data_IF_744311234073
#
_entry.id   IF_744311234073
#
_cell.length_a   1.000
_cell.length_b   1.000
_cell.length_c   1.000
_cell.angle_alpha   90.00
_cell.angle_beta   90.00
_cell.angle_gamma   90.00
#
_symmetry.space_group_name_H-M   'P 1'
#
loop_
_entity.id
_entity.type
_entity.pdbx_description
1 polymer ?
#
# COMPACT_ATOMS: atom_id res chain seq x y z
N UNK A 1 -32.71 6.62 -29.56
CA UNK A 1 -31.95 7.05 -28.55
C UNK A 1 -31.60 8.85 -28.29
N UNK A 2 -32.73 9.01 -27.65
CA UNK A 2 -32.27 10.78 -27.64
C UNK A 2 -31.03 11.48 -27.16
N UNK A 3 -30.61 12.02 -28.13
CA UNK A 3 -29.32 12.54 -28.59
C UNK A 3 -28.55 13.63 -27.49
N UNK A 4 -29.85 14.06 -26.37
CA UNK A 4 -29.70 15.30 -25.35
C UNK A 4 -29.46 14.90 -24.14
N UNK A 5 -28.81 14.01 -23.68
CA UNK A 5 -28.80 13.67 -22.54
C UNK A 5 -28.16 14.72 -21.95
N UNK A 6 -28.98 15.44 -21.12
CA UNK A 6 -28.66 16.42 -20.34
C UNK A 6 -29.19 15.84 -18.63
N UNK A 7 -27.57 15.69 -17.91
CA UNK A 7 -27.94 15.07 -16.56
C UNK A 7 -28.43 16.64 -15.76
N UNK A 8 -29.29 17.01 -15.18
CA UNK A 8 -29.68 17.86 -14.21
C UNK A 8 -28.85 17.30 -12.95
N UNK A 9 -28.19 18.03 -12.29
CA UNK A 9 -27.54 17.31 -10.78
C UNK A 9 -28.65 18.47 -10.02
N UNK A 10 -28.30 18.03 -8.50
CA UNK A 10 -29.39 18.38 -7.70
C UNK A 10 -28.56 20.37 -7.52
N UNK A 11 -27.56 20.35 -7.60
CA UNK A 11 -26.60 21.71 -7.15
C UNK A 11 -27.09 22.91 -8.62
N UNK A 12 -28.74 22.70 -9.59
CA UNK A 12 -27.97 23.52 -10.78
C UNK A 12 -27.34 23.48 -11.38
N UNK A 13 -26.16 22.77 -11.73
CA UNK A 13 -24.97 22.88 -12.87
C UNK A 13 -25.50 21.85 -13.79
N UNK A 14 -25.43 22.39 -15.38
CA UNK A 14 -25.82 21.68 -16.49
C UNK A 14 -24.36 21.01 -16.58
N UNK A 15 -24.51 19.53 -16.92
CA UNK A 15 -23.74 18.49 -17.12
C UNK A 15 -23.80 18.32 -18.82
N UNK A 16 -22.92 18.26 -19.93
CA UNK A 16 -22.82 18.22 -21.00
C UNK A 16 -22.31 16.93 -21.06
N UNK A 17 -22.47 15.88 -21.69
CA UNK A 17 -21.57 14.72 -22.14
C UNK A 17 -21.00 15.29 -23.00
N UNK A 18 -19.26 15.44 -23.43
CA UNK A 18 -18.67 15.48 -24.66
C UNK A 18 -19.57 14.70 -25.66
N UNK A 19 -19.93 14.94 -26.77
CA UNK A 19 -20.11 14.28 -28.04
C UNK A 19 -19.36 13.58 -28.76
N UNK A 20 -17.98 13.72 -28.07
CA UNK A 20 -17.14 12.89 -28.92
C UNK A 20 -15.80 12.39 -27.98
N UNK A 21 -16.64 11.05 -26.78
CA UNK A 21 -16.07 10.30 -25.85
C UNK A 21 -15.54 8.80 -27.07
N UNK A 22 -14.00 9.32 -26.77
CA UNK A 22 -13.33 8.03 -27.93
C UNK A 22 -13.61 7.02 -27.21
N UNK A 23 -14.51 5.83 -27.94
CA UNK A 23 -14.44 4.89 -27.88
C UNK A 23 -13.19 3.38 -27.84
N UNK A 24 -12.35 3.82 -28.18
CA UNK A 24 -11.11 3.24 -27.99
C UNK A 24 -10.35 3.00 -26.37
N UNK A 25 -10.66 2.28 -25.71
CA UNK A 25 -10.18 2.23 -24.46
C UNK A 25 -8.67 1.75 -23.89
N UNK A 26 -7.87 1.38 -25.15
CA UNK A 26 -6.58 1.30 -25.68
C UNK A 26 -5.58 2.14 -24.65
N UNK A 27 -6.72 3.53 -25.08
CA UNK A 27 -5.72 4.60 -25.34
C UNK A 27 -5.98 6.00 -24.02
N UNK A 28 -6.67 4.76 -23.20
CA UNK A 28 -7.30 5.82 -21.75
C UNK A 28 -6.24 5.41 -20.97
N UNK A 29 -5.22 6.13 -20.59
CA UNK A 29 -4.70 5.75 -19.29
C UNK A 29 -5.61 5.15 -18.19
N UNK A 30 -4.76 3.81 -17.55
CA UNK A 30 -5.43 3.12 -16.38
C UNK A 30 -4.95 3.57 -15.23
N UNK A 31 -5.93 4.23 -14.59
CA UNK A 31 -5.96 5.39 -13.36
C UNK A 31 -4.92 4.36 -12.27
N UNK A 32 -4.34 5.43 -11.56
CA UNK A 32 -3.24 5.24 -10.79
C UNK A 32 -2.48 3.66 -11.01
N UNK A 33 -2.04 3.67 -12.10
CA UNK A 33 -1.34 2.61 -12.87
C UNK A 33 0.19 3.31 -12.97
N UNK A 34 1.24 2.41 -12.41
CA UNK A 34 2.42 3.03 -12.64
C UNK A 34 3.27 2.24 -13.66
N UNK A 35 4.45 2.47 -14.51
CA UNK A 35 4.94 1.89 -15.61
C UNK A 35 6.28 2.17 -15.21
N UNK A 36 7.02 2.37 -13.95
CA UNK A 36 8.20 2.41 -14.06
C UNK A 36 9.12 0.83 -14.18
N UNK A 37 10.31 1.30 -14.27
CA UNK A 37 11.37 -0.02 -14.45
C UNK A 37 12.27 0.47 -13.13
N UNK A 38 13.36 -0.50 -13.30
CA UNK A 38 14.48 -1.02 -12.06
C UNK A 38 15.05 0.58 -12.17
N UNK A 39 15.64 1.13 -13.66
CA UNK A 39 16.52 2.20 -13.91
C UNK A 39 15.94 4.00 -13.32
N UNK A 40 14.52 3.67 -13.24
CA UNK A 40 13.39 4.65 -12.94
C UNK A 40 13.61 4.78 -11.41
N UNK A 41 14.16 3.84 -10.95
CA UNK A 41 13.89 3.99 -9.31
C UNK A 41 15.22 5.22 -8.92
N UNK A 42 14.59 5.96 -7.97
CA UNK A 42 15.39 7.01 -6.92
C UNK A 42 15.58 6.81 -5.77
N UNK A 43 16.91 6.23 -5.52
CA UNK A 43 17.76 5.89 -4.15
C UNK A 43 16.95 7.38 -3.23
N UNK A 44 16.53 7.33 -2.14
CA UNK A 44 16.49 8.23 -1.28
C UNK A 44 14.99 9.02 -1.19
N UNK A 45 14.09 8.73 -2.53
CA UNK A 45 12.84 9.05 -2.68
C UNK A 45 11.66 8.66 -1.77
N UNK A 46 11.01 9.33 -1.54
CA UNK A 46 10.08 9.54 -0.14
C UNK A 46 8.80 9.60 -0.61
N UNK A 47 7.92 9.18 -0.30
CA UNK A 47 6.17 9.29 0.15
C UNK A 47 5.65 8.88 1.35
N UNK A 48 4.69 10.08 1.29
CA UNK A 48 3.68 9.77 2.31
C UNK A 48 2.45 9.45 1.79
N UNK A 49 1.67 8.60 2.56
CA UNK A 49 0.07 8.02 2.30
C UNK A 49 -0.74 9.68 2.99
N UNK A 50 -1.87 8.84 2.37
CA UNK A 50 -2.91 9.69 3.39
C UNK A 50 -3.08 9.19 4.69
N UNK A 51 -3.76 9.78 5.55
CA UNK A 51 -4.39 9.42 7.09
C UNK A 51 -5.58 8.27 6.90
N UNK A 52 -5.48 7.43 7.43
CA UNK A 52 -6.78 6.52 7.58
C UNK A 52 -7.18 6.09 8.60
N UNK A 53 -7.93 6.24 9.45
CA UNK A 53 -8.37 5.36 10.87
C UNK A 53 -9.11 4.26 10.27
N UNK A 54 -9.01 3.39 11.26
CA UNK A 54 -8.98 1.70 11.49
C UNK A 54 -10.27 1.53 12.14
N UNK A 55 -11.41 1.29 11.12
CA UNK A 55 -12.93 1.22 11.99
C UNK A 55 -13.04 -0.20 12.82
N UNK A 56 -14.10 -0.36 13.75
CA UNK A 56 -13.93 -1.76 14.44
C UNK A 56 -14.66 -2.66 13.44
N UNK A 57 -15.62 -2.19 12.24
CA UNK A 57 -16.21 -3.38 11.31
C UNK A 57 -15.19 -3.86 10.25
N UNK A 58 -14.01 -3.12 9.62
CA UNK A 58 -12.67 -3.03 9.22
C UNK A 58 -11.86 -4.83 9.50
N UNK A 59 -11.34 -4.07 11.36
CA UNK A 59 -10.86 -5.25 12.07
C UNK A 59 -11.33 -6.17 12.26
N UNK A 60 -12.78 -6.32 12.62
CA UNK A 60 -13.76 -7.29 12.92
C UNK A 60 -13.54 -8.77 11.67
N UNK A 61 -13.91 -7.72 10.47
CA UNK A 61 -14.09 -8.05 9.20
C UNK A 61 -12.27 -9.12 8.65
N UNK A 62 -11.08 -8.35 8.81
CA UNK A 62 -9.72 -8.96 8.98
C UNK A 62 -9.63 -10.03 9.94
N UNK A 63 -10.42 -9.99 11.29
CA UNK A 63 -9.89 -11.49 12.11
C UNK A 63 -10.66 -12.16 11.06
N UNK A 64 -11.63 -12.36 10.50
CA UNK A 64 -13.03 -12.91 10.57
C UNK A 64 -12.08 -13.81 9.29
N UNK A 65 -10.87 -13.06 8.21
CA UNK A 65 -10.57 -13.57 6.95
C UNK A 65 -9.12 -13.98 7.40
N UNK A 66 -8.60 -13.19 8.16
CA UNK A 66 -7.29 -14.17 8.93
C UNK A 66 -7.51 -15.17 9.45
N UNK A 67 -8.44 -15.58 10.41
CA UNK A 67 -8.39 -16.35 11.70
C UNK A 67 -7.71 -16.40 12.64
N UNK A 68 -7.59 -14.53 12.88
CA UNK A 68 -6.79 -14.13 14.10
C UNK A 68 -7.77 -14.17 15.34
N UNK A 69 -8.06 -15.25 16.08
CA UNK A 69 -8.93 -15.02 17.08
C UNK A 69 -8.40 -14.86 18.61
N UNK A 70 -7.41 -14.08 18.78
CA UNK A 70 -6.67 -14.09 19.37
C UNK A 70 -7.47 -13.12 20.40
N UNK A 71 -7.87 -12.99 21.90
CA UNK A 71 -8.47 -12.53 23.08
C UNK A 71 -8.32 -10.73 22.78
N UNK A 72 -7.03 -10.46 23.00
CA UNK A 72 -6.79 -8.99 22.33
C UNK A 72 -6.70 -8.35 21.22
N UNK A 73 -7.25 -9.20 20.27
CA UNK A 73 -7.98 -8.52 19.05
C UNK A 73 -10.06 -8.92 19.11
N UNK A 74 -9.88 -9.98 19.52
CA UNK A 74 -11.80 -10.42 19.00
C UNK A 74 -12.62 -10.59 20.24
N UNK A 75 -11.83 -10.39 21.63
CA UNK A 75 -13.09 -10.48 22.97
C UNK A 75 -12.57 -8.92 23.51
N UNK A 76 -13.67 -7.78 23.64
CA UNK A 76 -14.07 -6.47 24.54
C UNK A 76 -13.95 -6.83 25.85
N UNK A 77 -14.77 -8.08 26.29
CA UNK A 77 -14.36 -8.06 27.60
C UNK A 77 -13.36 -8.29 28.57
N UNK A 78 -12.51 -9.69 28.04
CA UNK A 78 -11.07 -9.96 27.99
C UNK A 78 -10.17 -8.80 28.07
N UNK A 79 -10.42 -7.78 26.63
CA UNK A 79 -9.15 -6.34 26.56
C UNK A 79 -9.22 -5.70 27.25
N UNK A 80 -10.74 -5.49 27.97
CA UNK A 80 -10.95 -4.32 29.25
C UNK A 80 -10.57 -4.84 30.49
N UNK A 81 -10.87 -6.19 30.91
CA UNK A 81 -10.49 -6.64 32.25
C UNK A 81 -9.44 -7.16 32.82
N UNK A 82 -9.20 -7.90 31.95
CA UNK A 82 -8.20 -8.39 31.83
C UNK A 82 -6.79 -8.34 31.39
N UNK A 83 -6.71 -7.54 29.71
CA UNK A 83 -5.56 -7.15 28.99
C UNK A 83 -5.12 -6.01 29.30
N UNK A 84 -3.63 -5.84 29.33
CA UNK A 84 -3.20 -5.30 29.67
C UNK A 84 -3.02 -4.23 29.11
N UNK A 85 -3.71 -3.43 28.28
CA UNK A 85 -3.64 -2.21 27.29
C UNK A 85 -5.12 -1.72 27.77
N UNK A 86 -6.08 -2.36 28.26
CA UNK A 86 -7.23 -1.94 28.72
C UNK A 86 -8.38 -1.96 27.16
N UNK A 87 -8.19 -2.30 26.07
CA UNK A 87 -8.66 -2.11 24.81
C UNK A 87 -8.42 -3.04 23.54
N UNK A 88 -9.04 -3.25 23.10
CA UNK A 88 -8.87 -4.14 21.91
C UNK A 88 -7.86 -3.36 21.33
N UNK A 89 -6.79 -4.04 20.32
CA UNK A 89 -5.88 -3.92 19.54
C UNK A 89 -6.03 -4.73 18.32
N UNK A 90 -5.74 -3.21 17.33
CA UNK A 90 -5.75 -3.99 15.49
C UNK A 90 -4.80 -5.30 15.59
N UNK A 91 -5.52 -6.21 14.65
CA UNK A 91 -4.03 -7.10 14.52
C UNK A 91 -3.30 -6.45 13.90
N UNK A 92 -1.76 -7.20 14.22
CA UNK A 92 -0.75 -6.69 13.61
C UNK A 92 -0.53 -6.92 12.10
N UNK A 93 -1.03 -7.80 11.71
CA UNK A 93 -1.36 -8.25 10.04
C UNK A 93 -2.23 -7.09 9.63
N UNK A 94 -2.96 -6.61 10.21
CA UNK A 94 -3.71 -6.01 9.67
C UNK A 94 -2.72 -4.21 9.66
N UNK A 95 -2.40 -4.08 10.68
CA UNK A 95 -1.08 -2.92 10.35
C UNK A 95 -0.41 -2.97 9.63
N UNK A 96 0.02 -4.41 8.95
CA UNK A 96 1.47 -4.22 8.27
C UNK A 96 0.47 -4.39 6.84
N UNK A 97 -0.61 -4.87 6.60
CA UNK A 97 -1.30 -4.86 5.52
C UNK A 97 -1.78 -3.93 4.81
N UNK A 98 -2.20 -2.69 6.08
CA UNK A 98 -3.05 -1.72 5.56
C UNK A 98 -1.82 -0.69 5.39
N UNK A 99 -0.53 -0.89 5.96
CA UNK A 99 0.30 0.03 6.59
C UNK A 99 1.12 0.72 4.72
N UNK A 100 0.96 -1.30 4.41
CA UNK A 100 1.75 -1.23 2.92
C UNK A 100 0.90 -0.91 1.97
N UNK A 101 -0.06 -1.27 2.32
CA UNK A 101 -1.89 -0.66 0.77
C UNK A 101 -1.97 0.74 0.80
N UNK A 102 -1.50 1.25 2.21
CA UNK A 102 -1.71 3.01 1.70
C UNK A 102 -0.86 3.67 0.96
N UNK A 103 0.42 3.10 0.50
CA UNK A 103 1.57 3.34 -0.63
C UNK A 103 1.93 2.20 -1.07
N UNK A 104 1.13 1.43 -1.82
CA UNK A 104 1.06 0.61 -2.94
C UNK A 104 1.26 1.38 -3.92
N UNK A 105 2.09 0.47 -4.95
CA UNK A 105 2.45 1.02 -6.25
C UNK A 105 1.71 -0.21 -7.16
N UNK A 106 0.76 0.49 -7.99
CA UNK A 106 0.33 -0.88 -9.09
C UNK A 106 0.90 -0.62 -10.36
N UNK A 107 2.01 -0.35 -10.55
CA UNK A 107 3.97 -0.50 -11.28
C UNK A 107 3.47 -2.28 -11.75
N UNK A 108 3.20 -2.82 -12.92
CA UNK A 108 3.03 -3.94 -13.68
C UNK A 108 4.53 -4.54 -14.02
N UNK A 109 5.65 -3.66 -13.79
CA UNK A 109 7.03 -4.25 -13.68
C UNK A 109 7.48 -4.00 -12.60
N UNK A 110 6.99 -4.35 -11.52
CA UNK A 110 7.25 -4.64 -10.20
C UNK A 110 6.50 -5.61 -9.41
N UNK A 111 7.14 -6.99 -8.84
CA UNK A 111 6.25 -7.61 -7.80
C UNK A 111 6.98 -7.90 -6.73
N UNK A 112 6.56 -8.02 -5.33
CA UNK A 112 6.81 -8.45 -4.03
C UNK A 112 7.81 -9.79 -4.24
N UNK A 113 8.89 -9.39 -3.64
CA UNK A 113 9.72 -10.97 -3.04
C UNK A 113 10.12 -10.64 -2.09
N UNK A 114 9.94 -10.31 -1.09
CA UNK A 114 10.00 -10.47 0.31
C UNK A 114 9.96 -9.22 1.35
N UNK A 115 9.99 -9.33 2.78
CA UNK A 115 9.81 -8.85 3.28
C UNK A 115 10.99 -9.34 4.83
N UNK A 116 11.67 -7.95 5.15
CA UNK A 116 12.89 -8.08 5.96
C UNK A 116 12.70 -6.79 7.06
N UNK A 117 13.44 -7.28 8.00
CA UNK A 117 13.01 -6.18 9.46
C UNK A 117 11.08 -6.44 10.26
N UNK A 118 10.52 -7.03 9.87
CA UNK A 118 9.05 -6.77 10.32
C UNK A 118 9.35 -6.27 11.91
N UNK A 119 8.77 -5.48 12.34
CA UNK A 119 8.93 -4.91 13.65
C UNK A 119 7.39 -4.28 13.93
N UNK A 120 6.51 -4.65 14.94
CA UNK A 120 6.13 -3.95 15.57
C UNK A 120 6.26 -2.97 16.75
N UNK A 121 6.60 -2.41 16.58
CA UNK A 121 6.92 -1.38 17.76
C UNK A 121 6.22 -0.62 18.62
N UNK A 122 4.92 -0.42 18.22
CA UNK A 122 3.68 0.05 19.08
C UNK A 122 2.00 -0.36 18.97
N UNK A 123 1.55 -0.60 20.03
CA UNK A 123 -0.39 -1.38 19.67
C UNK A 123 -0.61 0.22 19.06
N UNK A 124 -1.64 -0.66 18.26
CA UNK A 124 -2.34 0.07 17.55
C UNK A 124 -4.07 -0.35 18.20
N UNK A 125 -4.75 0.69 18.43
CA UNK A 125 -6.35 0.28 18.73
C UNK A 125 -7.34 0.48 17.42
N UNK A 126 -8.41 -0.26 17.73
CA UNK A 126 -9.53 0.39 16.68
C UNK A 126 -9.67 2.11 17.36
N UNK A 127 -10.36 3.01 16.11
CA UNK A 127 -10.05 4.31 15.94
C UNK A 127 -8.79 4.86 15.73
N UNK A 128 -7.74 4.22 16.27
CA UNK A 128 -6.57 4.65 15.57
C UNK A 128 -6.78 5.08 13.81
N UNK A 129 -5.87 6.44 14.05
CA UNK A 129 -5.54 6.67 12.53
C UNK A 129 -4.06 6.45 11.96
N UNK A 130 -3.89 6.38 10.83
CA UNK A 130 -2.17 6.08 10.84
C UNK A 130 -1.98 6.33 9.54
N UNK A 131 -0.90 6.30 9.28
CA UNK A 131 -0.49 6.64 7.49
C UNK A 131 1.04 5.86 7.49
N UNK A 132 1.30 5.81 6.29
CA UNK A 132 2.62 5.32 6.11
C UNK A 132 3.98 6.32 5.18
N UNK A 133 5.54 6.04 5.90
CA UNK A 133 5.73 6.83 4.61
C UNK A 133 7.11 5.95 4.31
N UNK A 134 7.16 5.76 2.49
CA UNK A 134 7.73 4.79 1.94
C UNK A 134 8.99 5.44 1.69
N UNK A 135 10.09 4.74 1.87
CA UNK A 135 11.73 5.25 1.17
C UNK A 135 12.55 4.54 0.51
N UNK A 136 12.73 4.64 -0.81
CA UNK A 136 13.51 3.62 -1.81
C UNK A 136 14.93 3.92 -1.32
N UNK A 137 15.19 2.60 -0.06
CA UNK A 137 17.09 2.43 0.67
C UNK A 137 17.61 1.98 -0.64
N UNK A 138 17.61 1.40 -0.96
CA UNK A 138 18.81 0.79 -2.28
C UNK A 138 18.05 0.26 -3.42
N UNK A 139 18.78 0.34 -4.63
CA UNK A 139 18.74 -0.86 -5.34
C UNK A 139 20.01 -1.52 -6.31
N UNK A 140 20.03 -2.98 -6.11
CA UNK A 140 20.97 -3.66 -7.16
C UNK A 140 20.68 -4.62 -8.29
N UNK A 141 21.60 -5.01 -9.51
CA UNK A 141 21.00 -5.75 -10.29
C UNK A 141 21.46 -7.21 -9.79
N UNK A 142 20.52 -7.95 -10.07
CA UNK A 142 20.70 -9.29 -9.46
C UNK A 142 20.16 -10.46 -10.11
N UNK A 143 19.56 -10.26 -11.36
CA UNK A 143 18.73 -11.08 -12.01
C UNK A 143 19.15 -10.75 -13.71
N UNK A 144 19.27 -11.67 -14.38
CA UNK A 144 19.47 -11.19 -16.25
C UNK A 144 18.43 -10.18 -16.41
N UNK A 145 17.33 -10.37 -16.06
CA UNK A 145 15.86 -9.14 -16.37
C UNK A 145 15.48 -8.65 -15.39
N UNK A 146 16.09 -8.48 -14.34
CA UNK A 146 15.65 -7.42 -13.51
C UNK A 146 16.51 -7.51 -12.04
N UNK A 147 16.45 -6.58 -11.40
CA UNK A 147 17.01 -5.64 -10.31
C UNK A 147 16.33 -6.20 -8.76
N UNK A 148 16.59 -6.04 -7.92
CA UNK A 148 16.24 -6.08 -5.91
C UNK A 148 16.16 -4.40 -5.79
N UNK A 149 14.86 -3.96 -5.59
CA UNK A 149 14.89 -2.52 -4.68
C UNK A 149 14.62 -2.94 -3.01
N UNK A 150 14.94 -2.15 -2.32
CA UNK A 150 14.80 -2.15 -1.00
C UNK A 150 14.16 -0.97 -1.15
N UNK A 151 12.73 -1.48 0.04
CA UNK A 151 12.21 -0.18 0.31
C UNK A 151 11.65 0.10 1.75
N UNK A 152 11.88 0.43 2.39
CA UNK A 152 11.50 0.64 4.22
C UNK A 152 9.70 1.42 3.83
N UNK A 153 9.68 0.83 4.80
CA UNK A 153 8.10 1.35 5.37
C UNK A 153 7.52 1.45 6.78
N UNK A 154 7.29 2.80 6.86
CA UNK A 154 7.35 3.21 7.98
C UNK A 154 5.92 3.81 8.43
N UNK A 155 5.15 2.82 9.41
CA UNK A 155 3.67 3.18 9.83
C UNK A 155 3.56 4.12 11.03
N UNK A 156 2.89 5.08 10.75
CA UNK A 156 2.96 6.19 12.36
C UNK A 156 1.17 6.19 12.50
N UNK A 157 0.90 6.30 13.92
CA UNK A 157 -0.48 6.75 14.00
C UNK A 157 -0.40 8.33 14.91
N UNK A 158 -1.74 8.67 14.76
CA UNK A 158 -1.72 10.38 15.40
C UNK A 158 -0.95 11.28 14.92
N UNK A 159 -0.15 12.04 15.67
CA UNK A 159 0.65 12.65 15.54
C UNK A 159 2.33 12.45 14.71
N UNK A 160 2.06 11.16 14.60
CA UNK A 160 3.88 10.98 14.24
C UNK A 160 4.59 9.76 15.25
N UNK A 161 3.74 8.83 16.00
CA UNK A 161 3.88 7.92 16.58
C UNK A 161 4.35 6.72 15.86
N UNK A 162 5.70 5.78 16.07
CA UNK A 162 5.83 4.98 14.96
C UNK A 162 5.63 4.10 15.46
N UNK A 163 4.39 2.81 14.58
CA UNK A 163 3.94 1.81 14.94
C UNK A 163 4.30 0.37 14.64
N UNK A 164 4.72 0.51 13.32
CA UNK A 164 5.49 -0.61 12.78
C UNK A 164 6.44 0.11 11.71
N UNK A 165 7.58 -1.15 11.59
CA UNK A 165 8.57 -0.88 10.75
C UNK A 165 8.94 -2.08 9.73
N UNK A 166 9.36 -2.31 8.43
CA UNK A 166 9.67 -3.28 7.93
C UNK A 166 10.52 -3.18 6.51
N UNK A 167 10.87 -3.88 6.09
CA UNK A 167 11.94 -3.55 4.82
C UNK A 167 11.50 -4.33 3.53
N UNK A 168 10.71 -4.29 1.97
CA UNK A 168 10.28 -4.58 1.18
C UNK A 168 10.96 -5.03 0.52
N UNK A 169 11.61 -5.58 -0.25
CA UNK A 169 12.29 -6.02 -1.25
C UNK A 169 11.10 -6.45 -2.76
N UNK A 170 11.81 -5.47 -3.62
CA UNK A 170 11.18 -5.83 -5.11
C UNK A 170 11.55 -6.17 -5.98
N UNK A 171 11.21 -7.00 -6.60
CA UNK A 171 11.46 -7.30 -7.94
C UNK A 171 11.58 -6.50 -8.84
N UNK A 172 12.14 -5.81 -9.58
CA UNK A 172 11.83 -4.67 -10.83
C UNK A 172 12.14 -4.76 -11.77
N UNK A 173 11.60 -5.29 -12.53
CA UNK A 173 12.01 -5.71 -14.55
C UNK A 173 13.14 -4.38 -15.06
N UNK A 174 13.97 -4.71 -15.47
CA UNK A 174 15.36 -3.44 -16.42
C UNK A 174 14.32 -3.09 -17.48
N UNK A 175 14.95 -1.43 -18.04
CA UNK A 175 13.96 -1.38 -19.26
C UNK A 175 14.87 -2.02 -20.23
N UNK A 176 16.21 -1.84 -20.07
CA UNK A 176 17.40 -2.49 -20.96
C UNK A 176 17.92 -3.34 -20.63
N UNK A 177 17.84 -4.33 -20.33
CA UNK A 177 18.28 -5.71 -20.06
C UNK A 177 19.80 -6.08 -19.76
N UNK A 178 20.13 -5.58 -21.40
CA UNK A 178 21.56 -5.41 -22.05
C UNK A 178 22.79 -4.92 -21.02
N UNK A 179 22.27 -3.63 -20.33
CA UNK A 179 22.79 -2.61 -19.51
C UNK A 179 23.43 -3.11 -18.23
N UNK A 180 22.97 -4.64 -17.86
CA UNK A 180 23.00 -5.00 -16.92
C UNK A 180 23.89 -6.42 -16.87
N UNK A 181 24.35 -7.03 -17.89
CA UNK A 181 24.62 -8.42 -17.71
C UNK A 181 25.52 -8.70 -17.42
N UNK A 182 26.38 -7.87 -16.81
CA UNK A 182 27.98 -8.03 -16.25
C UNK A 182 27.64 -7.79 -14.99
N UNK A 183 26.78 -7.28 -14.72
CA UNK A 183 26.39 -6.96 -12.87
C UNK A 183 25.89 -7.92 -11.92
N UNK A 184 25.40 -8.78 -12.35
CA UNK A 184 24.89 -9.86 -11.52
C UNK A 184 25.83 -11.23 -11.57
N UNK A 185 26.16 -12.11 -10.73
CA UNK A 185 26.90 -12.93 -10.39
C UNK A 185 26.00 -13.56 -11.35
N UNK A 186 26.93 -14.85 -11.93
CA UNK A 186 26.81 -16.16 -12.80
C UNK A 186 26.71 -17.21 -11.61
N UNK A 187 25.79 -17.63 -10.92
CA UNK A 187 25.54 -19.10 -10.04
C UNK A 187 25.88 -20.29 -10.80
#
# INVERSE_FOLDING_TARGET
MNKDNKFENTVGIESTFPKDMPNEHGEIPVWNSENWFYEDVIVGHKIRSLRRTISEGEAMQFNCMGLDMHPYVGDEHFAKNEGMFQKRLVAGAMVFSYGLGLVATNCVNSFSYGYDRLRFIKPVFIGDTIYTIRTNMEKKPKYEKMGLVRTSYEVFKGEGEIVLYCEHLHSVLYKKPEDFKDKYEKK
#
